data_IF_397556197909
#
_entry.id   IF_397556197909
#
_cell.length_a   1.000
_cell.length_b   1.000
_cell.length_c   1.000
_cell.angle_alpha   90.00
_cell.angle_beta   90.00
_cell.angle_gamma   90.00
#
_symmetry.space_group_name_H-M   'P 1'
#
loop_
_entity.id
_entity.type
_entity.pdbx_description
1 polymer ?
#
# COMPACT_ATOMS: atom_id res chain seq x y z
N UNK A 1 -15.97 -6.18 -43.21
CA UNK A 1 -15.91 -5.98 -41.87
C UNK A 1 -14.83 -5.12 -41.60
N UNK A 2 -15.33 -4.05 -41.65
CA UNK A 2 -14.47 -2.66 -41.22
C UNK A 2 -14.01 -2.59 -39.78
N UNK A 3 -12.47 -2.73 -39.69
CA UNK A 3 -12.05 -2.86 -38.28
C UNK A 3 -12.27 -1.05 -37.70
N UNK A 4 -12.79 -0.76 -36.88
CA UNK A 4 -12.38 0.55 -35.98
C UNK A 4 -10.84 1.26 -36.00
N UNK A 5 -10.72 1.84 -36.90
CA UNK A 5 -9.57 2.56 -36.19
C UNK A 5 -9.85 2.80 -34.75
N UNK A 6 -8.48 2.91 -34.28
CA UNK A 6 -8.43 3.15 -33.03
C UNK A 6 -8.09 4.44 -33.16
N UNK A 7 -8.72 6.05 -32.59
CA UNK A 7 -8.28 7.20 -32.53
C UNK A 7 -7.72 7.16 -31.77
N UNK A 8 -6.36 7.44 -32.38
CA UNK A 8 -4.93 7.78 -31.33
C UNK A 8 -5.15 9.54 -30.73
N UNK A 9 -6.01 9.90 -30.35
CA UNK A 9 -6.33 11.40 -29.73
C UNK A 9 -6.69 11.44 -28.04
N UNK A 10 -5.61 11.96 -27.34
CA UNK A 10 -5.92 12.31 -26.30
C UNK A 10 -4.81 10.94 -25.43
N UNK A 11 -3.72 10.98 -25.62
CA UNK A 11 -2.54 10.52 -24.83
C UNK A 11 -2.31 12.16 -24.30
N UNK A 12 -2.34 11.81 -22.73
CA UNK A 12 -1.87 13.40 -21.66
C UNK A 12 -0.42 13.11 -21.88
N UNK A 13 0.03 14.23 -22.52
CA UNK A 13 1.78 14.42 -22.69
C UNK A 13 1.81 15.08 -21.15
N UNK A 14 3.07 14.75 -20.84
CA UNK A 14 3.60 15.46 -20.06
C UNK A 14 4.38 16.70 -20.66
N UNK A 15 4.01 18.22 -20.50
CA UNK A 15 4.41 19.56 -20.74
C UNK A 15 6.21 19.66 -20.87
N UNK A 16 6.70 19.92 -21.93
CA UNK A 16 8.01 19.68 -22.23
C UNK A 16 9.31 20.01 -21.32
N UNK A 17 8.52 20.91 -19.88
CA UNK A 17 9.08 21.77 -19.54
C UNK A 17 8.92 20.41 -18.07
N UNK A 18 8.78 19.44 -17.80
CA UNK A 18 8.43 18.61 -17.07
C UNK A 18 9.93 18.26 -16.73
N UNK A 19 10.29 17.92 -15.39
CA UNK A 19 11.86 17.27 -15.05
C UNK A 19 11.97 16.13 -15.39
N UNK A 20 11.92 15.19 -16.11
CA UNK A 20 11.97 13.58 -16.48
C UNK A 20 12.87 13.04 -15.50
N UNK A 21 14.05 13.46 -14.73
CA UNK A 21 14.75 12.80 -14.07
C UNK A 21 14.73 13.81 -12.37
N UNK A 22 15.32 13.17 -11.39
CA UNK A 22 15.73 13.16 -10.49
C UNK A 22 14.64 14.12 -9.26
N UNK A 23 12.98 13.03 -9.80
CA UNK A 23 12.56 13.41 -8.90
C UNK A 23 12.71 12.78 -7.53
N UNK A 24 13.01 13.82 -6.42
CA UNK A 24 12.34 12.63 -4.91
C UNK A 24 11.42 12.48 -4.21
N UNK A 25 10.11 13.02 -5.16
CA UNK A 25 8.89 13.08 -4.42
C UNK A 25 7.52 13.26 -5.44
N UNK A 26 6.96 12.56 -5.56
CA UNK A 26 5.89 12.66 -6.50
C UNK A 26 4.38 12.39 -5.82
N UNK A 27 3.62 13.77 -5.58
CA UNK A 27 2.58 14.05 -4.91
C UNK A 27 1.49 13.97 -6.13
N UNK A 28 0.37 12.92 -5.48
CA UNK A 28 -0.85 12.67 -6.71
C UNK A 28 -2.17 13.08 -5.72
N UNK A 29 -2.71 13.88 -6.03
CA UNK A 29 -4.35 14.49 -5.28
C UNK A 29 -5.15 15.25 -6.44
N UNK A 30 -6.63 15.38 -5.39
CA UNK A 30 -7.51 15.88 -5.64
C UNK A 30 -7.49 17.04 -5.24
N UNK A 31 -7.81 18.43 -6.29
CA UNK A 31 -8.08 19.78 -5.04
C UNK A 31 -9.17 20.31 -6.05
N UNK A 32 -10.19 21.11 -5.58
CA UNK A 32 -11.55 21.64 -6.46
C UNK A 32 -12.22 21.01 -7.12
N UNK A 33 -11.90 19.75 -7.06
CA UNK A 33 -12.98 18.37 -8.37
C UNK A 33 -11.30 18.12 -9.13
N UNK A 34 -10.00 19.07 -9.49
CA UNK A 34 -9.79 18.71 -10.84
C UNK A 34 -8.90 17.99 -10.09
N UNK A 35 -7.63 16.83 -11.01
CA UNK A 35 -6.10 15.95 -10.40
C UNK A 35 -5.74 17.02 -10.33
N UNK A 36 -4.29 16.33 -9.96
CA UNK A 36 -3.02 17.13 -9.56
C UNK A 36 -1.93 16.33 -9.39
N UNK A 37 -1.17 16.29 -10.53
CA UNK A 37 0.53 15.39 -10.10
C UNK A 37 1.61 16.91 -9.75
N UNK A 38 2.06 16.43 -8.53
CA UNK A 38 3.36 17.98 -8.08
C UNK A 38 4.91 16.37 -8.59
N UNK A 39 5.65 16.85 -9.05
CA UNK A 39 7.01 16.66 -9.11
C UNK A 39 8.05 17.41 -8.46
N UNK A 40 7.97 17.21 -7.55
CA UNK A 40 9.48 17.67 -6.33
C UNK A 40 10.96 16.85 -6.86
N UNK A 41 12.08 17.85 -7.94
CA UNK A 41 13.09 17.68 -7.67
C UNK A 41 14.35 17.92 -6.64
N UNK A 42 15.27 16.83 -6.66
CA UNK A 42 15.99 17.67 -5.58
C UNK A 42 16.54 18.70 -5.26
N UNK A 43 16.91 19.33 -6.59
CA UNK A 43 16.78 20.93 -6.93
C UNK A 43 15.68 21.86 -7.54
N UNK A 44 15.99 22.64 -6.90
CA UNK A 44 14.91 23.37 -8.01
C UNK A 44 12.54 23.50 -7.58
N UNK A 45 12.28 23.89 -8.30
CA UNK A 45 10.49 24.15 -7.88
C UNK A 45 9.82 22.99 -8.29
N UNK A 46 9.24 22.40 -7.67
CA UNK A 46 8.17 21.75 -8.01
C UNK A 46 7.01 22.40 -9.16
N UNK A 47 7.20 20.71 -9.86
CA UNK A 47 6.38 21.45 -11.02
C UNK A 47 4.87 20.66 -10.45
N UNK A 48 4.38 21.40 -10.92
CA UNK A 48 2.51 20.94 -10.86
C UNK A 48 2.14 20.92 -11.94
N UNK A 49 1.17 19.85 -12.55
CA UNK A 49 0.44 20.16 -13.50
C UNK A 49 -0.99 19.13 -13.13
N UNK A 50 -2.21 20.14 -13.71
CA UNK A 50 -3.43 19.80 -13.18
C UNK A 50 -4.54 18.89 -14.35
N UNK A 51 -5.95 18.47 -14.19
CA UNK A 51 -6.37 18.16 -15.46
C UNK A 51 -7.96 17.35 -14.89
N UNK A 52 -8.19 16.50 -15.53
CA UNK A 52 -9.61 16.51 -15.26
C UNK A 52 -9.35 15.25 -14.73
N UNK A 53 -9.85 14.38 -13.24
CA UNK A 53 -9.12 13.79 -11.96
C UNK A 53 -9.43 12.34 -13.31
N UNK A 54 -10.17 12.02 -14.17
CA UNK A 54 -9.95 11.02 -14.78
C UNK A 54 -9.06 10.55 -15.89
N UNK A 55 -8.11 12.09 -16.45
CA UNK A 55 -7.02 11.99 -16.99
C UNK A 55 -6.04 11.98 -15.82
N UNK A 56 -5.76 12.39 -14.88
CA UNK A 56 -4.80 12.51 -14.09
C UNK A 56 -4.69 10.75 -13.22
N UNK A 57 -6.24 9.83 -13.13
CA UNK A 57 -6.17 8.56 -13.07
C UNK A 57 -5.25 7.57 -14.39
N UNK A 58 -5.86 7.85 -15.61
CA UNK A 58 -5.52 7.12 -16.53
C UNK A 58 -4.35 7.34 -17.18
N UNK A 59 -3.05 8.68 -16.69
CA UNK A 59 -1.88 8.64 -16.64
C UNK A 59 -1.13 8.32 -15.61
N UNK A 60 -1.57 8.09 -14.33
CA UNK A 60 -1.12 7.39 -13.23
C UNK A 60 -1.10 5.51 -13.90
N UNK A 61 -2.46 5.55 -14.36
CA UNK A 61 -2.69 3.94 -14.22
C UNK A 61 -1.47 3.66 -15.84
N UNK A 62 -1.11 4.66 -16.84
CA UNK A 62 -0.02 4.41 -17.70
C UNK A 62 1.17 4.24 -17.15
N UNK A 63 1.50 5.26 -16.66
CA UNK A 63 2.93 5.02 -16.32
C UNK A 63 3.32 3.47 -15.06
N UNK A 64 2.16 3.44 -14.12
CA UNK A 64 2.62 2.16 -13.99
C UNK A 64 2.77 0.90 -14.84
N UNK A 65 2.30 1.00 -15.96
CA UNK A 65 2.60 -0.50 -16.86
C UNK A 65 3.66 0.23 -17.42
N UNK A 66 4.75 0.77 -17.13
CA UNK A 66 6.10 0.83 -17.47
C UNK A 66 7.04 0.69 -16.45
N UNK A 67 6.49 0.83 -15.07
CA UNK A 67 7.50 0.54 -13.92
C UNK A 67 7.99 -1.08 -13.93
N UNK A 68 8.82 -1.54 -13.62
CA UNK A 68 9.45 -2.80 -13.40
C UNK A 68 9.36 -2.44 -12.06
N UNK A 69 8.67 -3.28 -11.04
CA UNK A 69 8.84 -3.39 -9.83
C UNK A 69 10.28 -4.30 -9.11
N UNK A 70 11.01 -3.39 -7.89
CA UNK A 70 11.63 -4.23 -7.58
C UNK A 70 11.58 -5.58 -7.19
N UNK A 71 12.56 -6.62 -7.63
CA UNK A 71 11.88 -8.44 -7.23
C UNK A 71 12.06 -8.32 -5.81
N UNK A 72 11.43 -9.28 -5.22
CA UNK A 72 11.12 -9.90 -3.95
C UNK A 72 12.34 -10.08 -3.38
N UNK A 73 12.58 -9.65 -1.78
CA UNK A 73 13.76 -10.34 -1.30
C UNK A 73 14.67 -11.17 -1.27
N UNK A 74 15.35 -11.43 -2.16
CA UNK A 74 15.91 -13.31 -2.04
C UNK A 74 15.72 -13.79 -0.37
N UNK A 75 15.56 -15.09 -0.78
CA UNK A 75 15.34 -15.85 1.26
C UNK A 75 13.72 -15.66 1.94
N UNK A 76 13.34 -14.93 1.25
CA UNK A 76 11.86 -14.80 1.80
C UNK A 76 11.08 -15.57 1.11
N UNK A 77 9.95 -16.75 1.84
CA UNK A 77 9.11 -17.27 1.28
C UNK A 77 7.82 -16.31 0.33
N UNK A 78 7.42 -16.88 -0.57
CA UNK A 78 6.30 -15.77 -1.25
C UNK A 78 4.61 -15.45 -0.42
N UNK A 79 4.87 -16.76 0.52
CA UNK A 79 3.66 -17.02 1.34
C UNK A 79 3.76 -17.57 2.56
N UNK A 80 3.04 -16.72 3.60
CA UNK A 80 3.25 -17.74 5.03
C UNK A 80 1.85 -17.82 5.32
N UNK A 81 1.72 -18.92 6.36
CA UNK A 81 0.32 -19.69 7.00
C UNK A 81 -0.24 -18.39 7.94
N UNK A 82 -1.39 -17.96 7.91
CA UNK A 82 -1.69 -17.09 9.25
C UNK A 82 -2.51 -18.04 10.18
N UNK A 83 -3.23 -17.19 11.35
CA UNK A 83 -3.94 -18.36 12.33
C UNK A 83 -5.54 -18.89 11.04
N UNK A 84 -6.26 -19.22 11.73
CA UNK A 84 -7.84 -19.64 10.72
C UNK A 84 -8.58 -18.15 10.90
N UNK A 85 -9.02 -18.04 9.75
CA UNK A 85 -9.69 -16.64 9.42
C UNK A 85 -8.81 -15.78 9.02
N UNK A 86 -7.35 -15.41 8.95
CA UNK A 86 -7.09 -14.87 8.26
C UNK A 86 -6.52 -15.50 6.75
N UNK A 87 -6.17 -14.43 6.05
CA UNK A 87 -5.59 -14.87 4.71
C UNK A 87 -4.36 -15.18 5.03
N UNK A 88 -3.71 -15.62 3.64
CA UNK A 88 -1.81 -16.06 3.69
C UNK A 88 -1.35 -15.03 3.71
N UNK A 89 -0.03 -14.59 4.53
CA UNK A 89 0.57 -13.85 4.42
C UNK A 89 1.63 -13.45 3.48
N UNK A 90 1.38 -12.80 2.44
CA UNK A 90 1.90 -12.56 1.10
C UNK A 90 2.76 -11.09 1.13
N UNK A 91 4.11 -11.61 0.49
CA UNK A 91 5.00 -10.06 0.10
C UNK A 91 4.48 -9.24 -1.22
N UNK A 92 3.97 -7.93 -0.52
CA UNK A 92 3.66 -7.20 -1.58
C UNK A 92 4.45 -6.37 -1.48
N UNK A 93 4.33 -5.49 -2.73
CA UNK A 93 5.12 -4.35 -2.73
C UNK A 93 4.36 -2.72 -2.56
N UNK A 94 4.76 -2.27 -1.17
CA UNK A 94 3.68 -1.61 -0.98
C UNK A 94 3.95 0.20 -0.94
N UNK A 95 4.90 -0.08 -2.03
CA UNK A 95 5.54 1.45 -2.52
C UNK A 95 6.70 1.90 -2.26
N UNK A 96 7.33 2.90 -2.55
CA UNK A 96 8.35 3.43 -1.84
C UNK A 96 9.95 2.66 -1.79
N UNK A 97 9.22 1.58 -2.67
CA UNK A 97 10.67 0.62 -2.67
C UNK A 97 10.68 -0.44 -1.66
N UNK A 98 9.45 -0.88 -0.96
CA UNK A 98 9.86 -1.10 0.62
C UNK A 98 8.83 -2.41 0.14
N UNK A 99 9.35 -3.75 0.33
CA UNK A 99 8.23 -5.03 0.77
C UNK A 99 8.14 -5.29 2.29
N UNK A 100 6.67 -5.55 2.29
CA UNK A 100 5.97 -6.15 3.55
C UNK A 100 5.61 -7.81 3.24
N UNK A 101 5.59 -8.01 4.58
CA UNK A 101 4.69 -9.38 4.54
C UNK A 101 3.04 -9.25 5.14
N UNK A 102 2.31 -9.11 4.47
CA UNK A 102 1.05 -8.93 4.96
C UNK A 102 0.17 -9.81 5.24
N UNK A 103 -0.59 -10.01 6.10
CA UNK A 103 -1.89 -11.01 6.39
C UNK A 103 -3.13 -10.06 6.50
N UNK A 104 -4.30 -10.40 6.36
CA UNK A 104 -5.24 -9.72 5.74
C UNK A 104 -6.51 -10.78 6.17
N UNK A 105 -7.45 -9.90 7.21
CA UNK A 105 -8.74 -10.29 7.84
C UNK A 105 -10.13 -9.33 7.24
N UNK A 106 -10.75 -9.84 6.68
CA UNK A 106 -12.23 -9.01 6.30
C UNK A 106 -12.79 -8.62 8.17
N UNK A 107 -13.74 -7.52 8.41
CA UNK A 107 -14.21 -7.42 9.57
C UNK A 107 -15.60 -7.91 9.98
N UNK A 108 -16.34 -8.07 8.52
CA UNK A 108 -17.37 -8.47 8.05
C UNK A 108 -17.35 -9.58 7.25
N UNK A 109 -18.67 -10.15 6.55
CA UNK A 109 -18.99 -10.58 5.71
C UNK A 109 -18.80 -10.00 3.98
N UNK A 110 -18.96 -8.86 3.93
CA UNK A 110 -18.38 -8.11 2.42
C UNK A 110 -17.13 -8.31 2.43
N UNK A 111 -16.65 -8.84 1.35
CA UNK A 111 -15.07 -8.77 1.11
C UNK A 111 -14.46 -8.04 0.32
N UNK A 112 -15.44 -6.23 0.43
CA UNK A 112 -14.58 -4.92 0.03
C UNK A 112 -15.13 -4.37 1.09
N UNK A 113 -15.54 -4.92 2.72
CA UNK A 113 -15.58 -4.19 4.11
C UNK A 113 -14.61 -4.03 4.64
N UNK A 114 -14.55 -3.16 5.83
CA UNK A 114 -12.95 -2.73 6.08
C UNK A 114 -12.45 -4.18 6.98
N UNK A 115 -11.19 -4.05 6.86
CA UNK A 115 -10.17 -4.97 6.99
C UNK A 115 -9.38 -4.60 7.75
N UNK A 116 -8.89 -5.53 8.57
CA UNK A 116 -7.44 -5.94 9.11
C UNK A 116 -6.58 -6.39 8.39
N UNK A 117 -5.15 -5.62 7.97
CA UNK A 117 -3.53 -5.64 7.84
C UNK A 117 -3.01 -5.52 9.15
N UNK A 118 -2.08 -7.51 9.25
CA UNK A 118 -0.72 -7.14 9.89
C UNK A 118 0.30 -7.74 9.25
N UNK A 119 0.97 -6.31 9.14
CA UNK A 119 2.46 -6.15 8.57
C UNK A 119 3.41 -6.26 9.13
N UNK A 120 4.52 -6.09 8.21
CA UNK A 120 6.01 -6.37 8.50
C UNK A 120 7.00 -5.80 7.42
N UNK A 121 7.61 -4.91 7.24
CA UNK A 121 8.73 -4.59 6.24
C UNK A 121 9.70 -5.89 6.03
N UNK A 122 10.17 -6.63 5.13
CA UNK A 122 11.21 -7.44 4.31
C UNK A 122 12.41 -6.41 3.85
N UNK A 123 13.82 -7.07 3.40
CA UNK A 123 14.36 -7.44 4.83
C UNK A 123 14.32 -6.73 6.27
N UNK A 124 13.87 -5.53 6.42
CA UNK A 124 14.80 -4.94 7.05
C UNK A 124 13.52 -4.59 8.45
N UNK A 125 13.05 -5.56 9.19
CA UNK A 125 12.09 -5.40 10.02
C UNK A 125 12.63 -4.54 11.61
N UNK A 126 11.85 -3.76 12.07
CA UNK A 126 11.86 -3.38 13.07
C UNK A 126 10.92 -3.31 13.90
N UNK A 127 9.79 -4.10 13.50
CA UNK A 127 8.33 -4.36 14.59
C UNK A 127 7.26 -4.95 13.47
N UNK A 128 6.36 -5.24 14.13
CA UNK A 128 5.35 -5.69 13.43
C UNK A 128 4.00 -4.99 13.80
N UNK A 129 3.22 -4.24 12.63
CA UNK A 129 1.84 -3.23 13.31
C UNK A 129 0.87 -4.06 12.59
N UNK A 130 -0.69 -4.19 13.23
CA UNK A 130 -1.91 -4.26 13.00
C UNK A 130 -2.50 -3.00 12.41
N UNK A 131 -3.37 -2.57 11.71
CA UNK A 131 -3.42 -1.53 10.94
C UNK A 131 -5.00 -1.85 10.75
N UNK A 132 -5.98 -0.68 10.18
CA UNK A 132 -6.93 -0.86 10.07
C UNK A 132 -7.12 -0.51 8.45
N UNK A 133 -8.32 -0.72 7.86
CA UNK A 133 -8.67 -0.34 6.49
C UNK A 133 -9.94 -0.07 5.90
N UNK A 134 -10.40 1.09 5.79
CA UNK A 134 -11.66 1.05 4.70
C UNK A 134 -11.62 0.57 4.08
N UNK A 135 -13.05 0.48 3.28
CA UNK A 135 -13.74 -0.65 2.33
C UNK A 135 -12.77 -0.01 0.64
N UNK A 136 -12.27 1.12 0.72
CA UNK A 136 -11.44 1.50 -0.78
C UNK A 136 -10.21 1.15 -0.18
N UNK A 137 -9.82 0.41 0.99
CA UNK A 137 -8.61 0.38 1.19
C UNK A 137 -7.42 1.03 1.78
N UNK A 138 -7.96 2.74 2.18
CA UNK A 138 -7.46 3.70 3.14
C UNK A 138 -7.05 3.22 4.25
N UNK A 139 -5.85 3.13 5.00
CA UNK A 139 -5.57 3.25 6.35
C UNK A 139 -6.53 4.39 7.35
N UNK A 140 -7.33 3.80 7.71
CA UNK A 140 -8.50 4.39 9.21
C UNK A 140 -7.50 4.63 10.64
N UNK A 141 -6.54 4.06 11.01
CA UNK A 141 -6.12 3.90 12.21
C UNK A 141 -4.84 2.28 12.68
N UNK A 142 -4.08 2.71 13.17
CA UNK A 142 -3.55 1.71 13.73
C UNK A 142 -3.48 1.04 15.10
N UNK A 143 -3.70 -0.49 15.02
CA UNK A 143 -4.81 -1.39 16.00
C UNK A 143 -3.69 -1.30 17.16
N UNK A 144 -2.15 -2.04 16.82
CA UNK A 144 -1.01 -2.09 18.05
C UNK A 144 -0.02 -2.12 16.97
N UNK A 145 1.13 -1.99 17.81
CA UNK A 145 2.37 -1.85 16.94
C UNK A 145 3.67 -2.64 18.35
N UNK A 146 3.97 -3.51 17.61
CA UNK A 146 4.79 -4.32 18.78
C UNK A 146 6.20 -4.12 17.60
N UNK A 147 7.48 -3.83 18.23
CA UNK A 147 8.59 -4.05 18.26
C UNK A 147 10.06 -5.07 18.45
N UNK A 148 10.18 -5.32 16.88
CA UNK A 148 11.30 -6.32 17.56
C UNK A 148 13.07 -5.94 17.98
N UNK A 149 13.26 -6.87 18.98
CA UNK A 149 14.68 -6.65 19.05
C UNK A 149 15.14 -8.00 18.31
N UNK A 150 15.72 -7.87 17.28
CA UNK A 150 16.22 -9.37 16.74
C UNK A 150 17.76 -9.04 16.05
N UNK A 151 18.31 -10.29 15.90
CA UNK A 151 19.25 -10.48 15.40
C UNK A 151 19.25 -10.34 13.65
N UNK A 152 20.09 -9.91 12.40
CA UNK A 152 19.40 -9.48 11.83
C UNK A 152 19.29 -10.60 10.70
N UNK A 153 19.55 -11.80 11.29
CA UNK A 153 19.32 -13.48 10.27
C UNK A 153 18.62 -14.32 10.68
N UNK A 154 17.06 -13.86 11.33
CA UNK A 154 16.25 -14.56 11.44
C UNK A 154 14.50 -13.85 11.37
N UNK A 155 15.21 -13.03 11.17
CA UNK A 155 14.51 -11.52 10.87
C UNK A 155 12.67 -12.25 10.52
N UNK A 156 12.65 -12.77 9.16
CA UNK A 156 11.44 -13.08 8.73
C UNK A 156 10.53 -14.46 10.33
N UNK A 157 11.10 -15.48 10.35
CA UNK A 157 10.54 -16.31 11.59
C UNK A 157 10.07 -15.62 12.86
N UNK A 158 11.22 -14.33 13.55
CA UNK A 158 10.81 -13.76 14.07
C UNK A 158 9.53 -12.31 14.12
N UNK A 159 9.07 -12.01 13.11
CA UNK A 159 8.84 -11.35 12.17
C UNK A 159 7.06 -12.07 12.48
N UNK A 160 7.32 -12.90 11.62
CA UNK A 160 6.08 -13.68 11.46
C UNK A 160 5.29 -13.97 12.57
N UNK A 161 5.98 -15.00 13.66
CA UNK A 161 5.61 -15.20 15.00
C UNK A 161 4.83 -14.20 15.34
N UNK A 162 5.32 -13.07 15.56
CA UNK A 162 5.23 -11.82 16.31
C UNK A 162 3.68 -11.37 15.93
N UNK A 163 3.35 -10.96 14.65
CA UNK A 163 2.62 -10.77 13.77
C UNK A 163 1.19 -12.50 13.77
N UNK A 164 1.58 -13.63 14.41
CA UNK A 164 0.36 -14.68 14.75
C UNK A 164 0.31 -14.07 16.19
N UNK A 165 1.08 -13.80 16.81
CA UNK A 165 0.78 -13.58 17.95
C UNK A 165 -0.34 -12.65 18.45
N UNK A 166 -0.30 -11.37 17.81
CA UNK A 166 -0.78 -10.35 17.19
C UNK A 166 -2.28 -10.75 16.80
N UNK A 167 -2.15 -11.44 15.73
CA UNK A 167 -3.74 -11.97 15.06
C UNK A 167 -4.01 -12.35 15.66
N UNK A 168 -3.80 -13.88 16.84
CA UNK A 168 -4.46 -14.31 17.65
C UNK A 168 -5.09 -13.34 19.13
N UNK A 169 -4.33 -12.52 19.45
CA UNK A 169 -5.19 -10.98 20.55
C UNK A 169 -5.92 -10.49 20.03
N UNK A 170 -6.06 -10.37 18.45
CA UNK A 170 -6.97 -9.46 17.98
C UNK A 170 -8.52 -10.64 17.47
N UNK A 171 -8.10 -11.67 17.26
CA UNK A 171 -9.15 -13.03 17.17
C UNK A 171 -9.87 -13.30 19.34
N UNK A 172 -9.10 -13.44 19.53
CA UNK A 172 -9.29 -13.37 20.78
C UNK A 172 -10.52 -12.18 21.43
N UNK A 173 -10.34 -11.17 20.87
CA UNK A 173 -11.20 -9.66 21.12
C UNK A 173 -10.51 -8.99 22.44
N UNK A 174 -8.84 -8.81 22.29
CA UNK A 174 -8.26 -7.89 23.24
C UNK A 174 -7.87 -6.52 22.42
N UNK A 175 -8.22 -6.59 21.48
CA UNK A 175 -8.20 -5.08 20.56
C UNK A 175 -10.04 -4.02 19.89
N UNK A 176 -10.64 -5.24 20.71
CA UNK A 176 -12.20 -4.66 20.07
C UNK A 176 -12.33 -3.36 20.40
N UNK A 177 -12.26 -3.14 21.48
CA UNK A 177 -12.05 -1.70 22.11
C UNK A 177 -11.67 -0.15 21.02
N UNK A 178 -10.27 -0.72 20.56
CA UNK A 178 -9.73 0.38 20.12
C UNK A 178 -10.35 0.04 18.21
N UNK A 179 -10.72 -0.92 17.83
CA UNK A 179 -10.98 -1.45 16.53
C UNK A 179 -12.50 -0.70 16.93
N UNK A 180 -13.20 -0.34 17.61
CA UNK A 180 -14.39 -0.12 17.66
C UNK A 180 -14.22 1.47 17.43
N UNK A 181 -13.16 2.54 18.56
CA UNK A 181 -13.16 3.37 18.79
C UNK A 181 -12.40 4.10 16.85
N UNK A 182 -11.39 3.18 16.39
CA UNK A 182 -11.30 3.46 15.52
C UNK A 182 -12.30 3.82 13.73
N UNK A 183 -12.98 2.70 14.23
CA UNK A 183 -14.33 2.53 13.11
C UNK A 183 -15.44 3.78 13.58
N UNK A 184 -15.41 4.26 14.61
CA UNK A 184 -16.52 5.29 15.05
C UNK A 184 -17.70 4.32 15.75
N UNK A 185 -17.35 3.44 16.58
CA UNK A 185 -18.51 2.58 16.98
C UNK A 185 -19.15 2.81 18.60
N UNK A 186 -20.47 3.26 18.32
CA UNK A 186 -21.38 4.30 19.41
C UNK A 186 -21.04 2.73 20.82
#
# INVERSE_FOLDING_TARGET
MVMPESDSSDQFELPDSAPVYGSEHVEVGIEDGDGYITISPSRGEPFTFSGDTDEIEAFCRQQQRGITLPEPPEGFEEVQDGPDGWGPGKLIHTGGGIWCRVWERPLDENENGPRIQVLYPVPDCIGVTAELHDSDGYHIGTITDKHVKTELNKIDEHCAKLANDIMTEIDAGEHDETISEITGGE
#
